data_IF_186109462277
#
_entry.id   IF_186109462277
#
_cell.length_a   1.000
_cell.length_b   1.000
_cell.length_c   1.000
_cell.angle_alpha   90.00
_cell.angle_beta   90.00
_cell.angle_gamma   90.00
#
_symmetry.space_group_name_H-M   'P 1'
#
loop_
_entity.id
_entity.type
_entity.pdbx_description
1 polymer ?
#
# COMPACT_ATOMS: atom_id res chain seq x y z
N UNK A 1 -10.34 1.73 23.91
CA UNK A 1 -8.77 1.29 23.01
C UNK A 1 -8.11 2.27 22.21
N UNK A 2 -6.74 2.56 23.11
CA UNK A 2 -5.97 3.46 21.75
C UNK A 2 -5.52 2.88 20.43
N UNK A 3 -6.15 4.04 19.36
CA UNK A 3 -5.77 3.24 17.79
C UNK A 3 -4.55 3.51 18.35
N UNK A 4 -3.61 2.47 17.78
CA UNK A 4 -1.75 3.09 17.54
C UNK A 4 -1.69 3.21 16.31
N UNK A 5 -1.11 4.92 16.02
CA UNK A 5 -0.93 4.79 14.95
C UNK A 5 0.94 5.31 14.42
N UNK A 6 1.43 4.38 13.33
CA UNK A 6 2.67 4.08 12.90
C UNK A 6 2.95 5.32 12.18
N UNK A 7 3.58 6.24 12.30
CA UNK A 7 3.94 7.46 11.06
C UNK A 7 4.86 6.89 10.79
N UNK A 8 5.08 6.49 9.48
CA UNK A 8 6.76 6.55 8.72
C UNK A 8 7.11 7.32 8.47
N UNK A 9 7.11 8.77 8.51
CA UNK A 9 7.24 9.59 8.06
C UNK A 9 8.36 10.13 9.02
N UNK A 10 8.17 9.71 10.67
CA UNK A 10 8.94 10.08 11.53
C UNK A 10 10.34 9.57 11.59
N UNK A 11 10.33 8.34 10.31
CA UNK A 11 11.70 7.38 10.93
C UNK A 11 12.57 7.89 9.75
N UNK A 12 14.33 7.52 10.30
CA UNK A 12 14.84 7.89 9.01
C UNK A 12 15.15 6.62 7.92
N UNK A 13 14.24 6.73 7.34
CA UNK A 13 14.39 6.07 6.13
C UNK A 13 14.13 6.25 4.63
N UNK A 14 14.30 5.29 3.52
CA UNK A 14 14.24 5.56 2.10
C UNK A 14 12.74 6.11 1.72
N UNK A 15 11.69 5.66 3.29
CA UNK A 15 10.12 5.97 2.83
C UNK A 15 10.20 7.24 2.44
N UNK A 16 11.00 8.54 3.19
CA UNK A 16 10.93 9.97 3.34
C UNK A 16 11.39 10.63 2.15
N UNK A 17 12.65 9.67 1.32
CA UNK A 17 12.77 10.10 0.21
C UNK A 17 11.91 10.37 -0.55
N UNK A 18 11.16 8.87 -0.57
CA UNK A 18 9.91 8.75 -2.20
C UNK A 18 9.09 9.85 -1.62
N UNK A 19 8.27 9.86 -0.24
CA UNK A 19 7.81 10.69 -0.12
C UNK A 19 7.85 12.12 -0.54
N UNK A 20 9.29 12.63 -0.44
CA UNK A 20 9.82 13.67 -0.51
C UNK A 20 9.82 14.56 -1.89
N UNK A 21 9.71 12.97 -2.84
CA UNK A 21 9.87 13.51 -4.36
C UNK A 21 8.30 13.56 -4.74
N UNK A 22 6.97 12.71 -4.43
CA UNK A 22 5.98 12.71 -4.70
C UNK A 22 5.32 14.31 -4.45
N UNK A 23 5.76 14.84 -3.16
CA UNK A 23 5.36 16.53 -2.74
C UNK A 23 6.04 17.39 -3.52
N UNK A 24 7.29 17.16 -4.15
CA UNK A 24 7.99 18.22 -4.87
C UNK A 24 7.50 18.65 -6.25
N UNK A 25 7.23 19.96 -6.16
CA UNK A 25 6.60 20.23 -7.46
C UNK A 25 7.34 20.22 -8.48
N UNK A 26 8.47 20.32 -8.27
CA UNK A 26 9.46 20.11 -9.35
C UNK A 26 9.60 18.28 -10.36
N UNK A 27 9.16 17.82 -9.35
CA UNK A 27 9.36 16.24 -9.36
C UNK A 27 7.65 15.59 -10.15
N UNK A 28 7.03 15.90 -8.90
CA UNK A 28 5.39 15.43 -9.29
C UNK A 28 5.10 15.75 -11.34
N UNK A 29 5.32 16.83 -11.40
CA UNK A 29 5.30 16.15 -13.27
C UNK A 29 5.61 14.99 -13.61
N UNK A 30 6.91 14.34 -13.42
CA UNK A 30 7.11 13.54 -13.98
C UNK A 30 6.56 11.77 -13.50
N UNK A 31 5.52 11.35 -14.30
CA UNK A 31 4.04 11.17 -14.55
C UNK A 31 3.98 9.46 -14.15
N UNK A 32 5.73 9.27 -14.33
CA UNK A 32 5.90 7.81 -14.24
C UNK A 32 6.80 7.86 -13.03
N UNK A 33 7.91 8.33 -12.60
CA UNK A 33 7.90 9.01 -11.10
C UNK A 33 7.45 9.00 -10.55
N UNK A 34 6.06 9.76 -10.21
CA UNK A 34 5.14 9.70 -9.50
C UNK A 34 4.33 8.28 -9.01
N UNK A 35 3.86 7.68 -10.25
CA UNK A 35 3.47 6.58 -10.27
C UNK A 35 3.98 5.51 -9.33
N UNK A 36 5.62 5.06 -9.96
CA UNK A 36 6.63 4.39 -9.11
C UNK A 36 7.07 4.54 -8.03
N UNK A 37 6.86 5.69 -7.21
CA UNK A 37 7.44 6.48 -6.04
C UNK A 37 6.32 5.69 -5.14
N UNK A 38 4.40 5.87 -5.70
CA UNK A 38 3.37 5.57 -4.67
C UNK A 38 3.59 3.72 -4.57
N UNK A 39 4.10 3.07 -5.81
CA UNK A 39 3.92 1.94 -5.40
C UNK A 39 5.00 1.22 -4.48
N UNK A 40 6.06 2.08 -4.31
CA UNK A 40 7.56 1.98 -3.92
C UNK A 40 6.87 1.87 -2.51
N UNK A 41 6.23 3.25 -1.94
CA UNK A 41 5.62 3.30 -0.68
C UNK A 41 4.43 2.48 -0.57
N UNK A 42 3.92 2.05 -1.14
CA UNK A 42 2.83 0.84 -1.36
C UNK A 42 3.64 -0.40 -0.76
N UNK A 43 4.77 -0.72 -1.20
CA UNK A 43 5.72 -2.03 -0.75
C UNK A 43 6.01 -1.67 0.49
N UNK A 44 6.71 -0.53 0.85
CA UNK A 44 7.04 -0.40 2.09
C UNK A 44 6.34 -0.09 3.33
N UNK A 45 5.07 0.19 2.66
CA UNK A 45 3.86 0.27 3.92
C UNK A 45 3.22 -1.35 4.12
N UNK A 46 3.73 -1.97 2.88
CA UNK A 46 2.96 -3.55 3.05
C UNK A 46 3.90 -4.65 4.21
N UNK A 47 5.27 -3.67 3.77
CA UNK A 47 6.50 -4.85 4.77
C UNK A 47 6.50 -4.22 6.60
N UNK A 48 5.96 -2.83 6.47
CA UNK A 48 5.49 -2.66 7.90
C UNK A 48 4.33 -2.84 8.56
N UNK A 49 3.34 -3.33 8.04
CA UNK A 49 1.78 -4.00 8.17
C UNK A 49 2.16 -5.24 8.09
N UNK A 50 2.62 -5.54 7.76
CA UNK A 50 3.26 -7.45 7.68
C UNK A 50 4.01 -7.76 8.79
N UNK A 51 4.29 -6.73 9.92
CA UNK A 51 4.33 -7.18 11.40
C UNK A 51 3.46 -7.25 12.13
N UNK A 52 2.43 -6.66 11.89
CA UNK A 52 1.44 -6.85 12.26
C UNK A 52 0.41 -8.29 12.44
N UNK A 53 0.94 -8.98 11.50
CA UNK A 53 -0.08 -9.74 10.78
C UNK A 53 0.68 -11.46 12.17
N UNK A 54 -0.49 -12.64 11.53
CA UNK A 54 -0.06 -13.80 12.40
C UNK A 54 0.91 -14.45 11.25
N UNK A 55 1.90 -15.17 11.92
CA UNK A 55 3.05 -16.06 11.37
C UNK A 55 2.85 -17.35 11.76
N UNK A 56 2.80 -18.36 11.34
CA UNK A 56 2.87 -19.85 12.02
C UNK A 56 4.43 -20.46 11.58
N UNK A 57 4.75 -21.70 12.08
CA UNK A 57 5.72 -22.38 11.49
C UNK A 57 5.22 -23.08 10.55
N UNK A 58 6.08 -23.32 9.34
CA UNK A 58 5.40 -24.12 8.35
C UNK A 58 7.16 -25.12 7.73
N UNK A 59 7.02 -26.60 7.70
CA UNK A 59 8.27 -27.41 6.78
C UNK A 59 8.60 -27.15 5.86
N UNK A 60 9.39 -26.40 5.19
CA UNK A 60 10.12 -26.01 4.27
C UNK A 60 11.44 -26.68 3.88
N UNK A 61 10.72 -27.90 2.66
CA UNK A 61 12.03 -28.23 2.05
C UNK A 61 12.75 -27.73 0.93
N UNK A 62 14.00 -27.92 1.69
CA UNK A 62 15.54 -26.96 0.76
C UNK A 62 15.82 -28.23 -0.32
N UNK A 63 17.33 -28.08 -0.17
CA UNK A 63 18.11 -28.63 -1.18
C UNK A 63 19.24 -29.27 0.15
N UNK A 64 18.88 -28.54 1.14
CA UNK A 64 20.04 -29.38 2.13
C UNK A 64 19.18 -30.07 3.48
N UNK A 65 17.76 -30.00 3.01
CA UNK A 65 16.65 -30.77 4.49
C UNK A 65 15.87 -29.65 4.04
N UNK A 66 14.98 -30.49 5.38
CA UNK A 66 13.68 -29.60 6.00
C UNK A 66 14.60 -28.59 7.09
N UNK A 67 13.32 -27.28 6.61
CA UNK A 67 13.45 -26.27 7.70
C UNK A 67 12.48 -25.75 7.84
N UNK A 68 11.98 -25.74 9.23
CA UNK A 68 10.79 -24.82 9.94
C UNK A 68 11.20 -23.21 9.72
N UNK A 69 9.97 -22.84 8.85
CA UNK A 69 10.73 -21.27 8.66
C UNK A 69 9.19 -20.80 9.15
N UNK A 70 8.65 -19.50 9.53
CA UNK A 70 7.91 -18.27 9.74
C UNK A 70 7.11 -17.95 8.55
N UNK A 71 6.04 -18.50 8.40
CA UNK A 71 5.41 -18.09 7.13
C UNK A 71 4.28 -16.84 7.57
N UNK A 72 3.48 -16.82 6.45
CA UNK A 72 2.14 -15.70 6.70
C UNK A 72 1.32 -16.93 6.74
N UNK A 73 0.28 -16.83 8.17
CA UNK A 73 -0.95 -17.64 8.49
C UNK A 73 -1.94 -17.04 7.73
N UNK A 74 -1.83 -16.15 7.38
CA UNK A 74 -3.19 -15.50 6.55
C UNK A 74 -2.58 -14.11 5.85
N UNK A 75 -3.31 -14.28 4.47
CA UNK A 75 -3.52 -13.16 3.66
C UNK A 75 -4.02 -12.16 4.21
N UNK A 76 -3.82 -10.93 4.25
CA UNK A 76 -4.52 -9.64 3.85
C UNK A 76 -5.79 -9.49 2.82
N UNK A 77 -6.55 -9.08 2.68
CA UNK A 77 -7.59 -8.67 1.84
C UNK A 77 -7.01 -6.88 1.56
N UNK A 78 -7.06 -6.83 0.34
CA UNK A 78 -6.57 -5.41 -0.51
C UNK A 78 -7.53 -4.66 -0.85
N UNK A 79 -8.13 -3.27 0.12
CA UNK A 79 -9.11 -2.84 -0.83
C UNK A 79 -8.84 -1.56 -1.41
N UNK A 80 -9.74 -0.85 -2.21
CA UNK A 80 -7.85 0.00 -3.23
C UNK A 80 -9.50 0.89 -3.45
N UNK A 81 -9.67 2.56 -3.43
CA UNK A 81 -10.58 3.02 -4.35
C UNK A 81 -9.91 3.38 -5.54
N UNK A 82 -10.52 3.32 -6.57
CA UNK A 82 -9.98 3.09 -8.01
C UNK A 82 -9.93 4.84 -7.61
N UNK A 83 -9.97 5.52 -9.17
CA UNK A 83 -8.99 4.73 -9.77
C UNK A 83 -7.34 5.77 -9.17
N UNK A 84 -7.18 6.71 -8.54
CA UNK A 84 -6.05 6.92 -7.84
C UNK A 84 -5.14 5.79 -7.44
N UNK A 85 -5.94 4.98 -6.30
CA UNK A 85 -5.05 3.95 -5.12
C UNK A 85 -4.34 2.58 -5.89
N UNK A 86 -4.73 2.66 -7.51
CA UNK A 86 -4.02 1.92 -8.10
C UNK A 86 -2.62 1.67 -8.25
N UNK A 87 -1.43 2.47 -8.29
CA UNK A 87 -0.32 2.82 -8.41
C UNK A 87 0.39 1.99 -6.63
N UNK A 88 -0.46 2.57 -6.06
CA UNK A 88 -0.40 2.33 -4.20
C UNK A 88 -0.66 0.83 -4.34
N UNK A 89 -1.58 0.08 -4.73
CA UNK A 89 -2.26 -0.90 -4.61
C UNK A 89 -1.51 -2.30 -5.03
N UNK A 90 -0.77 -1.95 -6.26
CA UNK A 90 0.24 -2.45 -7.15
C UNK A 90 1.34 -2.98 -5.69
N UNK A 91 1.93 -2.16 -5.17
CA UNK A 91 2.94 -2.11 -4.24
C UNK A 91 2.26 -2.80 -3.02
N UNK A 92 1.86 -2.88 -2.46
CA UNK A 92 0.86 -3.69 -2.00
C UNK A 92 1.56 -5.37 -2.35
N UNK A 93 0.50 -5.35 -3.55
CA UNK A 93 0.35 -6.59 -4.47
C UNK A 93 1.54 -7.32 -4.66
N UNK A 94 2.68 -6.52 -4.91
CA UNK A 94 3.66 -6.84 -5.29
C UNK A 94 4.46 -7.97 -4.03
N UNK A 95 4.07 -7.45 -2.21
CA UNK A 95 4.27 -8.14 -1.35
C UNK A 95 3.24 -9.22 -1.36
N UNK A 96 1.95 -8.96 -1.28
CA UNK A 96 0.69 -9.86 -1.09
C UNK A 96 0.16 -10.54 -1.99
N UNK A 97 1.13 -10.75 -3.00
CA UNK A 97 0.67 -11.49 -4.13
C UNK A 97 -0.63 -12.43 -4.45
N UNK A 98 -0.67 -13.38 -2.94
CA UNK A 98 -1.62 -14.20 -3.06
C UNK A 98 -3.03 -13.51 -2.14
N UNK A 99 -2.99 -12.25 -1.71
CA UNK A 99 -4.19 -11.34 -0.82
C UNK A 99 -5.53 -11.58 -2.30
N UNK A 100 -6.30 -11.39 -1.38
CA UNK A 100 -7.79 -11.17 -2.34
C UNK A 100 -8.03 -9.65 -2.39
N UNK A 101 -8.00 -9.30 -3.73
CA UNK A 101 -8.60 -7.95 -4.04
C UNK A 101 -9.69 -7.38 -3.76
N UNK A 102 -10.23 -6.12 -3.89
CA UNK A 102 -11.47 -5.69 -3.78
C UNK A 102 -11.68 -4.00 -4.43
N UNK A 103 -11.73 -3.59 -4.97
CA UNK A 103 -12.12 -2.07 -5.09
C UNK A 103 -13.37 -1.32 -5.14
N UNK A 104 -13.38 -0.24 -4.63
CA UNK A 104 -14.43 0.34 -4.31
C UNK A 104 -14.56 1.82 -5.43
N UNK A 105 -15.08 2.12 -5.79
CA UNK A 105 -15.30 3.07 -7.09
C UNK A 105 -15.79 4.40 -6.12
N UNK A 106 -15.32 5.52 -6.58
CA UNK A 106 -15.57 7.03 -5.75
C UNK A 106 -15.15 7.97 -6.73
N UNK A 107 -15.72 8.70 -7.13
CA UNK A 107 -16.01 9.67 -7.86
C UNK A 107 -16.85 11.19 -6.94
N UNK A 108 -16.25 12.20 -8.02
CA UNK A 108 -17.05 13.32 -6.98
C UNK A 108 -18.18 13.83 -8.42
N UNK A 109 -19.38 14.27 -7.65
CA UNK A 109 -20.08 14.62 -8.30
C UNK A 109 -19.95 16.46 -8.50
N UNK A 110 -20.39 17.03 -9.52
CA UNK A 110 -20.20 18.52 -9.58
C UNK A 110 -21.48 18.81 -9.70
N UNK A 111 -22.02 20.13 -8.72
CA UNK A 111 -23.09 20.43 -9.06
C UNK A 111 -22.57 22.27 -9.56
N UNK A 112 -23.82 22.69 -10.52
CA UNK A 112 -23.63 23.18 -11.39
C UNK A 112 -23.12 24.76 -10.55
N UNK A 113 -22.25 25.77 -10.98
CA UNK A 113 -21.86 27.09 -10.19
C UNK A 113 -21.41 27.51 -8.96
N UNK A 114 -21.14 26.26 -8.22
CA UNK A 114 -20.26 26.79 -7.19
C UNK A 114 -19.12 25.18 -6.82
N UNK A 115 -17.99 25.68 -6.48
CA UNK A 115 -16.92 24.55 -5.77
C UNK A 115 -16.83 23.53 -5.18
N UNK A 116 -18.53 23.72 -4.61
CA UNK A 116 -18.81 22.28 -4.50
C UNK A 116 -19.39 21.30 -4.69
N UNK A 117 -18.75 19.83 -4.19
CA UNK A 117 -18.61 18.48 -4.87
C UNK A 117 -19.16 17.36 -3.70
N UNK A 118 -20.24 16.38 -4.56
CA UNK A 118 -20.74 15.30 -3.34
C UNK A 118 -19.50 14.20 -3.83
N UNK A 119 -18.96 12.74 -2.76
CA UNK A 119 -18.88 12.15 -3.20
C UNK A 119 -19.47 10.82 -3.59
N UNK A 120 -19.43 10.67 -4.52
CA UNK A 120 -20.53 8.85 -4.78
C UNK A 120 -19.65 7.94 -4.71
N UNK A 121 -20.15 6.64 -3.77
CA UNK A 121 -19.24 5.57 -3.74
C UNK A 121 -20.23 4.46 -3.64
N UNK A 122 -18.97 3.68 -4.95
CA UNK A 122 -20.02 1.90 -5.03
C UNK A 122 -19.00 1.23 -4.82
#
# INVERSE_FOLDING_TARGET
>A
MKTKINNLSEQHSIFTQFMSEIRNVDVQNDRMRFRRNLERVGEIMAYEISKTLGFEQSPITTPLGVSNCNVLSEQPVLATILRAGLPLHQGFLNYFDKAENTFISAYRIHHNDDDAFDVEVE
#
